data_IF_511149487328
#
_entry.id   IF_511149487328
#
_cell.length_a   1.000
_cell.length_b   1.000
_cell.length_c   1.000
_cell.angle_alpha   90.00
_cell.angle_beta   90.00
_cell.angle_gamma   90.00
#
_symmetry.space_group_name_H-M   'P 1'
#
loop_
_entity.id
_entity.type
_entity.pdbx_description
1 polymer ?
#
# COMPACT_ATOMS: atom_id res chain seq x y z
N UNK A 1 -16.38 -6.24 15.24
CA UNK A 1 -17.10 -7.82 14.87
C UNK A 1 -17.43 -6.83 13.86
N UNK A 2 -18.51 -6.54 12.84
CA UNK A 2 -18.44 -6.01 11.70
C UNK A 2 -17.33 -5.08 11.31
N UNK A 3 -16.97 -4.23 11.97
CA UNK A 3 -15.34 -3.27 11.54
C UNK A 3 -14.79 -3.92 11.26
N UNK A 4 -14.04 -5.31 11.60
CA UNK A 4 -13.02 -6.62 10.97
C UNK A 4 -13.32 -6.66 9.69
N UNK A 5 -14.75 -7.46 9.76
CA UNK A 5 -15.34 -7.60 8.53
C UNK A 5 -15.25 -6.71 7.15
N UNK A 6 -15.38 -5.56 7.47
CA UNK A 6 -15.04 -4.33 6.85
C UNK A 6 -13.80 -4.19 6.41
N UNK A 7 -13.18 -4.09 7.55
CA UNK A 7 -11.59 -3.83 6.86
C UNK A 7 -10.36 -5.14 6.10
N UNK A 8 -10.99 -6.73 6.26
CA UNK A 8 -10.88 -7.77 5.52
C UNK A 8 -11.45 -7.58 4.08
N UNK A 9 -12.74 -7.16 4.14
CA UNK A 9 -13.25 -7.11 2.74
C UNK A 9 -12.31 -5.92 1.91
N UNK A 10 -12.70 -4.56 2.52
CA UNK A 10 -11.15 -3.57 1.87
C UNK A 10 -10.14 -3.80 1.64
N UNK A 11 -9.20 -5.14 2.12
CA UNK A 11 -8.27 -5.50 2.02
C UNK A 11 -7.88 -6.08 0.67
N UNK A 12 -9.17 -7.03 0.56
CA UNK A 12 -9.23 -7.95 -0.28
C UNK A 12 -9.44 -6.98 -1.62
N UNK A 13 -10.04 -5.98 -1.13
CA UNK A 13 -10.70 -5.18 -2.96
C UNK A 13 -9.26 -4.58 -3.35
N UNK A 14 -8.56 -4.16 -2.43
CA UNK A 14 -7.31 -3.54 -2.85
C UNK A 14 -6.75 -4.59 -3.23
N UNK A 15 -6.17 -5.52 -2.88
CA UNK A 15 -5.61 -6.80 -3.46
C UNK A 15 -5.91 -7.06 -4.90
N UNK A 16 -7.32 -7.25 -5.32
CA UNK A 16 -7.56 -7.52 -6.54
C UNK A 16 -7.50 -6.08 -7.12
N UNK A 17 -7.73 -5.10 -6.78
CA UNK A 17 -7.35 -3.48 -7.92
C UNK A 17 -5.70 -3.61 -8.02
N UNK A 18 -4.69 -4.38 -7.16
CA UNK A 18 -3.43 -4.55 -7.09
C UNK A 18 -2.88 -5.48 -8.91
N UNK A 19 -4.06 -6.62 -8.16
CA UNK A 19 -3.21 -7.33 -9.16
C UNK A 19 -3.82 -6.85 -10.71
N UNK A 20 -4.91 -6.62 -10.95
CA UNK A 20 -5.32 -6.21 -12.03
C UNK A 20 -4.50 -4.98 -12.77
N UNK A 21 -4.05 -3.79 -11.95
CA UNK A 21 -3.51 -2.37 -12.17
C UNK A 21 -1.52 -2.77 -13.01
N UNK A 22 -1.74 -4.07 -13.47
CA UNK A 22 0.35 -4.35 -13.68
C UNK A 22 0.70 -3.22 -14.30
N UNK A 23 -0.15 -2.44 -15.17
CA UNK A 23 0.60 -1.87 -16.43
C UNK A 23 1.24 -0.38 -15.91
N UNK A 24 0.20 0.41 -14.90
CA UNK A 24 0.49 1.25 -14.45
C UNK A 24 0.74 1.51 -13.01
N UNK A 25 2.64 2.34 -12.79
CA UNK A 25 3.03 1.76 -11.55
C UNK A 25 2.78 2.65 -10.81
N UNK A 26 1.73 4.30 -10.73
CA UNK A 26 1.01 4.79 -10.02
C UNK A 26 -0.24 4.29 -9.68
N UNK A 27 -0.62 3.25 -10.21
CA UNK A 27 -1.92 3.38 -9.81
C UNK A 27 -1.85 2.30 -8.81
N UNK A 28 -0.80 1.24 -8.85
CA UNK A 28 -0.02 0.30 -8.20
C UNK A 28 -0.16 0.67 -6.82
N UNK A 29 0.80 2.04 -6.53
CA UNK A 29 1.01 2.16 -5.50
C UNK A 29 0.26 2.68 -4.62
N UNK A 30 -1.05 3.03 -5.38
CA UNK A 30 -2.47 4.06 -4.87
C UNK A 30 -2.93 2.64 -4.25
N UNK A 31 -3.03 1.77 -4.85
CA UNK A 31 -3.77 0.46 -4.27
C UNK A 31 -2.98 0.04 -3.33
N UNK A 32 -1.91 -0.26 -3.13
CA UNK A 32 -0.93 -0.03 -1.92
C UNK A 32 -0.87 0.22 -0.79
N UNK A 33 -1.06 1.86 -0.75
CA UNK A 33 -1.57 2.49 0.09
C UNK A 33 -2.95 2.38 0.93
N UNK A 34 -3.83 1.94 0.05
CA UNK A 34 -5.02 1.67 0.39
C UNK A 34 -5.11 0.12 1.32
N UNK A 35 -4.62 -0.69 0.61
CA UNK A 35 -4.17 -2.19 1.58
C UNK A 35 -3.93 -1.60 2.76
N UNK A 36 -2.57 -0.70 2.78
CA UNK A 36 -1.87 -0.28 4.04
C UNK A 36 -2.92 0.11 5.20
N UNK A 37 -4.04 0.77 4.56
CA UNK A 37 -4.78 1.88 5.42
C UNK A 37 -5.68 0.95 5.64
N UNK A 38 -6.27 -0.35 4.86
CA UNK A 38 -7.41 -1.09 5.37
C UNK A 38 -6.85 -2.49 6.87
N UNK A 39 -5.40 -2.42 6.71
CA UNK A 39 -4.97 -3.32 7.42
C UNK A 39 -4.58 -2.51 8.96
N UNK A 40 -4.06 -0.64 8.59
CA UNK A 40 -4.54 -0.22 9.66
C UNK A 40 -5.36 -0.25 10.51
N UNK A 41 -6.52 0.12 10.23
CA UNK A 41 -7.70 -0.35 10.64
C UNK A 41 -8.20 -1.85 11.61
N UNK A 42 -7.72 -3.02 10.56
CA UNK A 42 -7.82 -4.10 11.85
C UNK A 42 -7.04 -4.01 12.63
N UNK A 43 -5.71 -3.64 12.27
CA UNK A 43 -4.81 -3.25 13.82
C UNK A 43 -5.22 -2.31 14.89
N UNK A 44 -6.01 -1.58 14.65
CA UNK A 44 -6.67 -0.60 15.87
C UNK A 44 -7.77 -1.47 16.48
N UNK A 45 -8.80 -1.58 15.21
CA UNK A 45 -9.72 -2.57 15.61
C UNK A 45 -9.15 -3.67 17.15
N UNK A 46 -7.70 -4.65 16.98
CA UNK A 46 -7.58 -5.65 17.51
C UNK A 46 -6.55 -5.11 18.98
N UNK A 47 -5.72 -3.94 18.61
CA UNK A 47 -5.38 -3.63 19.38
C UNK A 47 -6.38 -2.57 20.45
N UNK A 48 -7.68 -2.00 20.24
CA UNK A 48 -8.59 -1.60 21.22
C UNK A 48 -9.07 -2.56 21.88
N UNK A 49 -9.31 -4.20 21.64
CA UNK A 49 -9.82 -5.16 22.04
C UNK A 49 -8.60 -5.40 23.58
N UNK A 50 -7.57 -5.33 23.22
CA UNK A 50 -6.23 -5.48 24.64
C UNK A 50 -5.91 -4.09 25.06
N UNK A 51 -6.69 -2.97 24.50
CA UNK A 51 -6.53 -1.93 25.83
C UNK A 51 -5.30 -1.75 26.42
N UNK A 52 -4.35 -1.45 25.20
CA UNK A 52 -3.03 -0.26 25.61
C UNK A 52 -1.85 -0.18 24.67
N UNK A 53 -1.85 -1.09 23.64
CA UNK A 53 -0.45 -0.36 22.86
C UNK A 53 -0.76 0.04 21.74
N UNK A 54 -1.14 1.55 21.60
CA UNK A 54 -1.40 2.36 20.33
C UNK A 54 -0.09 3.13 20.16
N UNK A 55 0.65 2.62 21.07
CA UNK A 55 2.45 3.10 20.21
C UNK A 55 2.68 1.61 19.47
N UNK A 56 2.08 0.91 18.64
CA UNK A 56 2.57 -0.06 17.85
C UNK A 56 1.76 0.55 16.79
N UNK A 57 0.63 1.23 17.09
CA UNK A 57 0.40 1.53 15.58
C UNK A 57 0.64 2.84 15.32
N UNK A 58 1.53 3.53 15.67
CA UNK A 58 2.07 4.46 15.63
C UNK A 58 3.61 4.17 14.72
N UNK A 59 4.30 3.32 15.29
CA UNK A 59 5.33 2.63 14.60
C UNK A 59 5.17 2.09 13.46
N UNK A 60 3.79 1.60 13.37
CA UNK A 60 3.15 0.86 11.73
C UNK A 60 2.91 1.96 11.12
N UNK A 61 2.16 3.19 11.21
CA UNK A 61 1.90 4.40 10.62
C UNK A 61 3.89 4.54 10.00
N UNK A 62 4.59 4.79 10.19
CA UNK A 62 5.92 5.13 10.13
C UNK A 62 6.40 4.52 8.95
N UNK A 63 6.10 3.00 9.13
CA UNK A 63 7.15 1.93 8.53
C UNK A 63 6.11 2.57 7.03
N UNK A 64 4.73 2.65 7.33
CA UNK A 64 4.26 2.42 5.98
C UNK A 64 4.21 4.11 5.50
N UNK A 65 4.70 5.12 5.69
CA UNK A 65 4.80 6.36 5.01
C UNK A 65 6.21 5.78 4.31
N UNK A 66 7.40 5.43 5.49
CA UNK A 66 8.35 5.45 4.69
C UNK A 66 8.56 4.36 3.03
N UNK A 67 7.84 3.08 2.89
CA UNK A 67 7.59 2.11 2.02
C UNK A 67 6.74 3.44 0.80
N UNK A 68 5.97 3.87 1.77
CA UNK A 68 5.24 4.87 0.07
C UNK A 68 6.35 5.89 -0.27
N UNK A 69 6.99 7.20 0.59
CA UNK A 69 8.18 7.71 0.28
C UNK A 69 9.40 6.99 -0.71
N UNK A 70 9.61 5.65 -0.65
CA UNK A 70 10.22 5.06 -1.29
C UNK A 70 9.90 4.56 -2.53
N UNK A 71 8.69 3.83 -2.79
CA UNK A 71 7.67 3.63 -3.71
C UNK A 71 7.84 4.97 -4.84
N UNK A 72 7.38 6.17 -4.77
CA UNK A 72 7.74 7.52 -5.09
C UNK A 72 8.94 7.82 -5.71
N UNK A 73 9.60 7.24 -4.62
CA UNK A 73 11.02 8.15 -5.30
C UNK A 73 11.33 7.45 -6.57
N UNK A 74 11.05 5.63 -6.47
CA UNK A 74 11.21 4.41 -7.52
C UNK A 74 10.59 5.31 -9.42
N UNK A 75 9.06 5.74 -8.66
CA UNK A 75 8.35 6.19 -10.21
C UNK A 75 9.41 7.68 -10.52
N UNK A 76 10.00 8.37 -9.75
CA UNK A 76 10.64 9.35 -9.73
C UNK A 76 11.58 9.09 -10.96
N UNK A 77 12.43 7.75 -10.66
CA UNK A 77 13.59 7.57 -11.49
C UNK A 77 13.06 7.06 -12.63
N UNK A 78 11.79 6.05 -12.47
CA UNK A 78 11.30 5.62 -13.91
C UNK A 78 11.12 6.71 -14.72
N UNK A 79 10.14 7.74 -14.60
CA UNK A 79 10.09 8.95 -15.75
C UNK A 79 11.30 9.67 -15.92
N UNK A 80 12.26 9.68 -15.21
CA UNK A 80 13.43 10.25 -16.08
C UNK A 80 14.15 9.16 -16.43
N UNK A 81 13.97 7.63 -16.53
CA UNK A 81 14.87 6.57 -17.46
C UNK A 81 14.17 6.46 -18.81
N UNK A 82 12.98 6.36 -18.58
CA UNK A 82 12.38 5.99 -19.73
C UNK A 82 10.95 6.87 -20.08
N UNK A 83 10.55 7.87 -19.95
CA UNK A 83 9.75 8.50 -19.84
C UNK A 83 8.55 8.54 -19.81
N UNK A 84 8.37 7.49 -19.19
CA UNK A 84 6.88 6.62 -18.88
C UNK A 84 6.28 6.36 -17.89
N UNK A 85 5.02 5.91 -17.29
CA UNK A 85 5.07 5.59 -15.93
C UNK A 85 4.53 3.54 -15.98
N UNK A 86 4.89 3.68 -17.02
CA UNK A 86 4.53 1.90 -17.57
C UNK A 86 5.54 0.97 -17.06
N UNK A 87 4.92 0.07 -16.26
CA UNK A 87 5.81 -1.16 -15.66
C UNK A 87 6.87 -1.89 -17.06
N UNK A 88 5.97 -1.99 -17.96
CA UNK A 88 6.20 -2.53 -19.46
C UNK A 88 7.33 -1.99 -19.81
N UNK A 89 8.02 -1.22 -19.30
CA UNK A 89 9.15 -0.13 -20.21
C UNK A 89 10.57 -0.89 -19.71
N UNK A 90 10.55 -1.51 -18.55
CA UNK A 90 11.67 -2.13 -17.64
C UNK A 90 11.77 -3.78 -18.56
N UNK A 91 11.33 -3.89 -20.33
CA UNK A 91 11.77 -5.07 -20.84
C UNK A 91 13.57 -4.80 -21.27
N UNK A 92 13.92 -3.80 -21.04
CA UNK A 92 15.35 -3.78 -20.84
C UNK A 92 16.14 -4.27 -19.67
N UNK A 93 16.22 -5.35 -19.48
CA UNK A 93 16.33 -5.94 -18.13
C UNK A 93 18.05 -6.18 -18.55
N UNK A 94 18.29 -5.98 -19.48
CA UNK A 94 20.05 -6.30 -19.70
C UNK A 94 20.43 -4.60 -20.32
#
# INVERSE_FOLDING_TARGET
MLIYVSSIFMSLSGFVLYSLNVNIFLLMLLSLEFISLSLYLGLFCYLSMYSMEYFFLMMYLTMIVCEGALGLSILVLMVRVHGNDYVLSFSMLW
#
